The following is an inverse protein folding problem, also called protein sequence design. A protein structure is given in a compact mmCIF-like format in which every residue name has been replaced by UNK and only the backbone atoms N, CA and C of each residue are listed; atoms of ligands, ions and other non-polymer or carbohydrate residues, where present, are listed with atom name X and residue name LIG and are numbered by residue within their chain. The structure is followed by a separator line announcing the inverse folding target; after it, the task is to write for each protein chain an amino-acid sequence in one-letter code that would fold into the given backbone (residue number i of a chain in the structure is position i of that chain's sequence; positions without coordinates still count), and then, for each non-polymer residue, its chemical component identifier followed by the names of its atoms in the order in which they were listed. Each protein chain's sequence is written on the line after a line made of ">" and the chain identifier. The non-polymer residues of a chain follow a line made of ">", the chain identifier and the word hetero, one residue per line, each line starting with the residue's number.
data_IF_684637568270
#
_entry.id   IF_684637568270
#
_cell.length_a   1.000
_cell.length_b   1.000
_cell.length_c   1.000
_cell.angle_alpha   90.00
_cell.angle_beta   90.00
_cell.angle_gamma   90.00
#
_symmetry.space_group_name_H-M   'P 1'
#
loop_
_entity.id
_entity.type
_entity.pdbx_description
1 polymer ?
#
# COMPACT_ATOMS: atom_id res chain seq x y z
N UNK A 1 35.14 -20.73 -9.37
CA UNK A 1 34.11 -20.50 -10.85
C UNK A 1 33.47 -18.77 -10.21
N UNK A 2 34.81 -18.14 -9.61
CA UNK A 2 33.58 -16.85 -9.50
C UNK A 2 33.46 -15.66 -9.95
N UNK A 3 32.29 -15.65 -10.23
CA UNK A 3 31.47 -14.61 -11.06
C UNK A 3 31.22 -13.72 -10.47
N UNK A 4 32.54 -12.82 -10.12
CA UNK A 4 32.43 -11.42 -9.61
C UNK A 4 31.59 -10.62 -10.48
N UNK A 5 30.08 -9.96 -10.15
CA UNK A 5 29.51 -9.34 -10.69
C UNK A 5 29.67 -7.91 -10.86
N UNK A 6 30.18 -7.26 -12.20
CA UNK A 6 30.89 -6.38 -12.45
C UNK A 6 29.96 -4.79 -11.74
N UNK A 7 31.00 -3.83 -11.07
CA UNK A 7 30.23 -3.02 -10.14
C UNK A 7 29.55 -2.21 -11.37
N UNK A 8 28.44 -1.68 -11.17
CA UNK A 8 27.10 -0.82 -12.00
C UNK A 8 27.58 1.03 -11.52
N UNK A 9 28.34 1.22 -10.18
CA UNK A 9 28.79 2.21 -10.10
C UNK A 9 30.04 2.70 -10.30
N UNK A 10 30.75 1.78 -11.66
CA UNK A 10 31.97 2.97 -12.03
C UNK A 10 31.87 3.75 -13.18
N UNK A 11 32.45 4.61 -13.08
CA UNK A 11 32.62 6.01 -14.44
C UNK A 11 32.02 6.27 -15.49
N UNK A 12 30.74 6.95 -14.77
CA UNK A 12 29.71 7.47 -16.65
C UNK A 12 31.33 8.82 -16.78
N UNK A 13 32.06 8.21 -18.01
CA UNK A 13 32.89 9.09 -19.25
C UNK A 13 32.15 10.46 -19.00
N UNK A 14 32.96 11.73 -18.39
CA UNK A 14 32.23 13.07 -18.57
C UNK A 14 32.47 12.81 -19.93
N UNK A 15 31.30 13.10 -21.01
CA UNK A 15 31.05 13.74 -21.99
C UNK A 15 29.82 14.19 -22.08
N UNK A 16 29.53 15.98 -22.21
CA UNK A 16 28.55 16.83 -22.56
C UNK A 16 27.13 15.94 -21.90
N UNK A 17 26.73 16.70 -20.70
CA UNK A 17 25.15 16.91 -20.03
C UNK A 17 24.20 16.01 -20.50
N UNK A 18 24.74 14.34 -20.03
CA UNK A 18 23.79 13.69 -19.71
C UNK A 18 22.86 13.33 -18.71
N UNK A 19 21.74 13.89 -18.45
CA UNK A 19 20.95 13.48 -16.78
C UNK A 19 21.91 12.51 -16.44
N UNK A 20 22.20 12.39 -15.11
CA UNK A 20 22.61 11.46 -14.37
C UNK A 20 20.93 10.01 -14.06
N UNK A 21 21.22 8.96 -14.33
CA UNK A 21 20.10 8.36 -14.27
C UNK A 21 19.25 8.36 -12.63
N UNK A 22 20.48 8.45 -11.83
CA UNK A 22 19.48 8.88 -10.67
C UNK A 22 18.60 9.79 -10.44
N UNK A 23 18.83 10.57 -11.04
CA UNK A 23 17.61 11.81 -11.37
C UNK A 23 16.19 11.00 -11.26
N UNK A 24 15.81 9.53 -12.14
CA UNK A 24 14.82 8.33 -11.71
C UNK A 24 14.18 8.69 -10.50
N UNK A 25 14.97 8.46 -9.43
CA UNK A 25 14.74 7.63 -7.75
C UNK A 25 13.76 10.10 -7.96
N UNK A 26 13.95 11.00 -7.95
CA UNK A 26 13.18 11.97 -7.96
C UNK A 26 12.14 11.70 -8.73
N UNK A 27 12.29 11.48 -10.04
CA UNK A 27 10.83 11.16 -10.93
C UNK A 27 9.96 10.54 -10.57
N UNK A 28 10.74 9.08 -9.68
CA UNK A 28 9.99 8.32 -8.89
C UNK A 28 8.86 8.77 -7.77
N UNK A 29 9.46 9.31 -7.13
CA UNK A 29 9.00 9.71 -5.94
C UNK A 29 8.01 11.03 -6.06
N UNK A 30 7.84 11.89 -7.15
CA UNK A 30 7.29 12.56 -7.88
C UNK A 30 6.29 11.59 -8.19
N UNK A 31 6.08 10.62 -9.08
CA UNK A 31 5.13 10.38 -9.51
C UNK A 31 4.28 9.47 -8.57
N UNK A 32 4.89 8.69 -7.01
CA UNK A 32 3.80 8.28 -6.35
C UNK A 32 3.01 9.29 -5.76
N UNK A 33 3.72 10.44 -5.48
CA UNK A 33 2.82 11.55 -5.00
C UNK A 33 1.97 12.48 -5.98
N UNK A 34 2.31 12.20 -7.27
CA UNK A 34 1.03 12.57 -8.62
C UNK A 34 0.12 13.18 -7.96
N UNK A 35 -0.41 11.87 -7.88
CA UNK A 35 -2.12 12.27 -7.73
C UNK A 35 -2.49 13.46 -6.64
N UNK A 36 -1.61 13.17 -5.33
CA UNK A 36 -2.15 14.03 -3.89
C UNK A 36 -2.10 15.13 -4.82
N UNK A 37 -0.73 15.32 -5.04
CA UNK A 37 -0.05 17.30 -5.93
C UNK A 37 -0.83 17.50 -6.86
N UNK A 38 -1.33 17.01 -7.72
CA UNK A 38 -2.51 17.15 -8.48
C UNK A 38 -3.81 17.82 -7.77
N UNK A 39 -4.32 16.80 -7.21
CA UNK A 39 -5.61 17.41 -6.03
C UNK A 39 -5.63 18.27 -5.39
N UNK A 40 -4.02 18.30 -4.50
CA UNK A 40 -3.93 20.10 -3.67
C UNK A 40 -3.82 20.71 -4.46
N UNK A 41 -3.71 21.25 -5.97
CA UNK A 41 -3.20 22.14 -7.22
C UNK A 41 -4.74 21.86 -7.66
N UNK A 42 -5.56 21.34 -7.47
CA UNK A 42 -6.60 22.20 -8.50
C UNK A 42 -8.00 22.27 -7.13
N UNK A 43 -7.05 22.78 -5.86
CA UNK A 43 -7.82 22.97 -4.92
C UNK A 43 -8.62 22.17 -3.77
N UNK A 44 -8.51 21.09 -3.73
CA UNK A 44 -8.86 19.89 -2.78
C UNK A 44 -7.79 20.48 -0.97
N UNK A 45 -8.59 19.62 -0.55
CA UNK A 45 -7.75 19.62 0.89
C UNK A 45 -6.70 18.31 0.91
N UNK A 46 -6.01 18.40 2.07
CA UNK A 46 -5.05 17.48 2.09
C UNK A 46 -5.54 16.06 2.61
N UNK A 47 -6.69 16.42 2.58
CA UNK A 47 -7.66 15.03 3.40
C UNK A 47 -8.48 13.90 1.84
N UNK A 48 -8.86 14.97 1.22
CA UNK A 48 -9.57 14.53 0.00
C UNK A 48 -8.27 14.28 -0.78
N UNK A 49 -7.40 14.82 -0.69
CA UNK A 49 -6.01 14.45 -1.74
C UNK A 49 -5.29 13.38 -1.37
N UNK A 50 -5.80 12.87 -0.10
CA UNK A 50 -4.90 11.83 0.32
C UNK A 50 -5.68 10.56 0.21
N UNK A 51 -7.17 10.33 0.48
CA UNK A 51 -8.10 9.49 0.05
C UNK A 51 -7.67 8.41 -0.87
N UNK A 52 -7.83 8.93 -2.13
CA UNK A 52 -7.77 7.75 -2.83
C UNK A 52 -6.73 6.56 -2.60
N UNK A 53 -5.21 6.89 -2.20
CA UNK A 53 -3.82 6.16 -1.80
C UNK A 53 -4.55 5.25 -0.88
N UNK A 54 -5.71 5.59 0.21
CA UNK A 54 -5.58 4.98 1.65
C UNK A 54 -6.63 4.11 0.99
N UNK A 55 -8.11 4.69 -0.30
CA UNK A 55 -8.86 3.22 -0.22
C UNK A 55 -8.14 2.46 -1.63
N UNK A 56 -7.34 2.65 -2.43
CA UNK A 56 -6.48 2.07 -2.66
C UNK A 56 -5.53 0.58 -2.33
N UNK A 57 -5.04 1.61 -1.37
CA UNK A 57 -3.99 0.75 -0.17
C UNK A 57 -4.80 -0.87 0.59
N UNK A 58 -6.33 0.05 1.34
CA UNK A 58 -7.12 -1.02 1.66
C UNK A 58 -7.57 -1.98 0.27
N UNK A 59 -8.15 -1.62 -0.38
CA UNK A 59 -8.32 -2.78 -1.54
C UNK A 59 -7.39 -3.62 -2.09
N UNK A 60 -6.30 -3.24 -2.50
CA UNK A 60 -5.47 -4.36 -2.32
C UNK A 60 -4.42 -4.81 -0.80
N UNK A 61 -4.85 -4.39 0.14
CA UNK A 61 -4.61 -5.21 1.17
C UNK A 61 -5.77 -6.54 1.43
N UNK A 62 -7.11 -5.93 1.08
CA UNK A 62 -7.83 -6.95 0.95
C UNK A 62 -7.43 -7.94 -0.24
N UNK A 63 -7.36 -7.75 -1.20
CA UNK A 63 -7.08 -8.62 -2.16
C UNK A 63 -5.96 -9.57 -2.13
N UNK A 64 -4.85 -9.42 -1.40
CA UNK A 64 -3.80 -9.72 -1.53
C UNK A 64 -4.00 -10.66 -0.12
N UNK A 65 -4.58 -10.54 0.72
CA UNK A 65 -4.96 -11.14 2.10
C UNK A 65 -6.40 -12.27 1.26
N UNK A 66 -7.08 -11.90 0.83
CA UNK A 66 -7.93 -12.81 -0.11
C UNK A 66 -7.16 -14.09 -0.95
N UNK A 67 -6.58 -13.46 -1.33
CA UNK A 67 -5.82 -14.73 -2.77
C UNK A 67 -4.33 -14.20 -2.17
N UNK A 68 -3.92 -15.69 -1.73
CA UNK A 68 -2.36 -16.18 -1.39
C UNK A 68 -1.75 -16.52 -2.88
N UNK A 69 -2.40 -16.97 -4.02
CA UNK A 69 -1.72 -17.57 -5.50
C UNK A 69 -1.80 -16.36 -5.86
N UNK A 70 -2.34 -14.92 -5.90
CA UNK A 70 -2.11 -13.47 -6.23
C UNK A 70 -0.85 -12.93 -5.56
N UNK A 71 -0.86 -13.11 -4.46
CA UNK A 71 0.68 -12.80 -3.37
C UNK A 71 1.57 -12.87 -4.05
N UNK A 72 1.67 -14.70 -4.54
CA UNK A 72 2.45 -15.47 -5.30
C UNK A 72 3.13 -14.97 -6.80
N UNK A 73 1.82 -14.77 -7.17
CA UNK A 73 2.29 -14.61 -8.29
C UNK A 73 2.73 -13.31 -8.88
N UNK A 74 2.46 -12.42 -7.61
CA UNK A 74 2.87 -10.86 -7.69
C UNK A 74 4.44 -10.73 -7.24
N UNK A 75 4.80 -11.93 -6.16
CA UNK A 75 6.19 -12.20 -5.82
C UNK A 75 7.42 -12.74 -6.81
N UNK A 76 7.05 -13.50 -7.51
CA UNK A 76 7.52 -14.11 -8.55
C UNK A 76 7.55 -12.87 -9.94
N UNK A 77 6.50 -12.25 -10.39
CA UNK A 77 6.49 -11.52 -11.54
C UNK A 77 7.41 -9.99 -11.14
N UNK A 78 7.33 -9.72 -9.76
CA UNK A 78 8.34 -8.54 -9.01
C UNK A 78 9.58 -9.49 -9.22
N UNK A 79 10.21 -10.41 -8.80
CA UNK A 79 11.61 -11.09 -8.75
C UNK A 79 12.15 -11.38 -10.11
N UNK A 80 10.89 -11.75 -11.48
CA UNK A 80 11.49 -11.94 -12.86
C UNK A 80 11.46 -11.02 -13.33
N UNK A 81 10.97 -9.53 -12.89
CA UNK A 81 11.04 -8.32 -13.94
C UNK A 81 12.29 -7.35 -13.19
N UNK A 82 12.49 -7.77 -11.73
CA UNK A 82 13.60 -7.11 -11.38
C UNK A 82 14.91 -7.87 -12.22
N UNK A 83 15.31 -9.14 -12.14
CA UNK A 83 15.98 -9.85 -12.55
C UNK A 83 16.06 -9.91 -14.30
N UNK A 84 15.43 -9.24 -15.22
CA UNK A 84 15.55 -9.24 -16.66
C UNK A 84 15.57 -8.06 -16.72
N UNK A 85 15.32 -6.75 -16.10
CA UNK A 85 15.82 -5.41 -16.02
C UNK A 85 17.08 -5.60 -15.29
N UNK A 86 17.69 -6.36 -14.59
CA UNK A 86 19.03 -6.69 -14.69
C UNK A 86 20.06 -7.01 -15.43
N UNK A 87 19.38 -7.94 -16.43
CA UNK A 87 20.04 -8.89 -17.53
C UNK A 87 19.76 -7.74 -18.59
N UNK A 88 18.67 -6.78 -18.79
CA UNK A 88 19.27 -5.74 -20.26
C UNK A 88 20.23 -4.53 -19.86
N UNK A 89 20.43 -3.97 -18.47
CA UNK A 89 20.97 -3.13 -17.49
C UNK A 89 22.80 -3.95 -18.08
N UNK A 90 22.82 -5.16 -17.87
CA UNK A 90 24.22 -5.81 -18.03
C UNK A 90 24.37 -5.50 -19.73
N UNK A 91 23.88 -5.88 -20.65
CA UNK A 91 23.88 -6.50 -21.88
C UNK A 91 23.66 -5.32 -22.87
N UNK A 92 23.10 -4.28 -22.53
CA UNK A 92 23.26 -3.23 -23.62
C UNK A 92 23.72 -1.71 -23.59
N UNK A 93 24.22 -1.42 -24.46
CA UNK A 93 25.38 -0.26 -24.98
C UNK A 93 24.55 0.95 -24.25
N UNK A 94 23.31 1.35 -24.18
CA UNK A 94 22.56 2.38 -24.13
C UNK A 94 22.58 2.29 -22.10
N UNK A 95 23.34 2.15 -21.28
CA UNK A 95 23.14 1.89 -20.20
C UNK A 95 22.77 2.46 -19.47
N UNK A 96 22.37 4.01 -19.50
CA UNK A 96 22.12 4.93 -18.67
C UNK A 96 20.39 5.51 -18.66
N UNK A 97 19.98 4.99 -19.92
CA UNK A 97 18.62 4.60 -20.12
C UNK A 97 17.47 3.24 -19.45
N UNK A 98 18.71 2.74 -19.77
CA UNK A 98 18.02 0.98 -18.74
C UNK A 98 18.10 1.32 -17.79
N UNK A 99 19.53 2.26 -16.69
CA UNK A 99 19.15 2.18 -15.42
C UNK A 99 18.76 3.52 -15.12
N UNK A 100 18.08 4.41 -15.65
CA UNK A 100 17.19 5.26 -14.99
C UNK A 100 15.83 4.65 -14.82
N UNK A 101 15.31 3.88 -15.41
CA UNK A 101 13.66 2.66 -15.30
C UNK A 101 14.02 2.29 -13.28
N UNK A 102 14.94 1.22 -13.22
CA UNK A 102 14.89 0.60 -12.24
C UNK A 102 15.57 2.15 -10.83
N UNK A 103 15.91 2.93 -11.01
CA UNK A 103 15.80 3.90 -10.13
C UNK A 103 14.84 4.61 -10.26
N UNK A 104 13.74 4.95 -11.72
CA UNK A 104 12.37 5.32 -11.44
C UNK A 104 11.63 4.62 -10.32
N UNK A 105 11.77 3.13 -10.83
CA UNK A 105 10.89 2.33 -10.06
C UNK A 105 11.59 2.14 -8.63
N UNK A 106 12.52 2.48 -7.82
CA UNK A 106 13.22 2.60 -6.62
C UNK A 106 12.51 3.84 -6.16
N UNK A 107 12.54 5.09 -6.64
CA UNK A 107 11.99 6.32 -6.34
C UNK A 107 10.39 6.21 -6.47
N UNK A 108 9.57 5.67 -6.79
CA UNK A 108 8.07 5.33 -7.26
C UNK A 108 8.01 4.57 -5.80
N UNK A 109 8.67 3.61 -5.57
CA UNK A 109 8.45 2.24 -4.64
C UNK A 109 8.83 3.23 -3.17
N UNK A 110 9.40 3.68 -3.15
CA UNK A 110 10.18 4.49 -1.62
C UNK A 110 8.96 5.57 -1.81
N UNK A 111 8.57 5.93 -2.53
CA UNK A 111 6.98 7.13 -2.02
C UNK A 111 6.14 6.74 -1.84
N UNK A 112 5.87 5.05 -2.56
CA UNK A 112 4.48 4.22 -2.00
C UNK A 112 4.71 3.97 -0.65
N UNK A 113 6.31 3.21 -0.18
CA UNK A 113 6.50 2.72 1.22
C UNK A 113 5.89 4.54 2.37
N UNK A 114 6.89 5.28 1.68
CA UNK A 114 6.79 6.39 2.63
C UNK A 114 4.63 7.07 3.04
N UNK A 115 3.88 7.02 1.72
CA UNK A 115 2.45 7.06 1.82
C UNK A 115 2.29 6.02 2.66
N UNK A 116 1.89 4.65 2.73
CA UNK A 116 1.77 3.57 3.61
C UNK A 116 2.06 3.95 4.87
N UNK A 117 3.25 4.29 5.20
CA UNK A 117 3.41 4.69 6.63
C UNK A 117 2.74 5.66 7.06
N UNK A 118 3.08 6.80 6.32
CA UNK A 118 1.97 7.83 6.49
C UNK A 118 0.45 7.04 6.93
N UNK A 119 -0.61 6.77 6.11
CA UNK A 119 -1.82 5.89 6.20
C UNK A 119 -1.62 5.57 7.44
N UNK A 120 -1.04 4.29 7.44
CA UNK A 120 -0.71 3.63 8.61
C UNK A 120 -0.97 3.85 9.89
N UNK A 121 0.29 5.03 10.21
CA UNK A 121 -0.12 5.78 11.44
C UNK A 121 -1.31 6.84 11.90
N UNK A 122 -1.95 7.30 10.23
CA UNK A 122 -3.17 7.49 10.80
C UNK A 122 -4.11 7.51 10.52
N UNK A 123 -4.58 6.06 9.81
CA UNK A 123 -5.67 5.52 9.06
C UNK A 123 -5.37 3.59 9.83
N UNK A 124 -4.73 3.25 9.08
CA UNK A 124 -4.25 1.56 9.10
C UNK A 124 -4.11 0.86 10.64
N UNK A 125 -2.88 1.20 11.38
CA UNK A 125 -3.02 1.18 12.98
C UNK A 125 -2.23 -0.22 12.56
N UNK A 126 -1.63 -0.67 11.73
CA UNK A 126 -0.65 -1.81 11.51
C UNK A 126 -2.03 -3.35 11.30
N UNK A 127 -2.83 -2.58 10.98
CA UNK A 127 -4.03 -3.69 10.53
C UNK A 127 -3.57 -4.57 9.07
N UNK A 128 -2.54 -4.06 8.35
CA UNK A 128 -2.30 -4.52 6.94
C UNK A 128 -0.75 -4.86 6.88
N UNK A 129 -0.39 -6.29 6.69
CA UNK A 129 0.77 -7.01 6.65
C UNK A 129 1.24 -6.88 5.38
N UNK A 130 0.28 -7.78 4.55
CA UNK A 130 0.32 -8.02 2.99
C UNK A 130 1.01 -6.84 1.88
N UNK A 131 0.22 -5.96 2.32
CA UNK A 131 1.20 -4.87 1.37
C UNK A 131 2.61 -4.61 1.20
N UNK A 132 2.62 -3.82 2.66
CA UNK A 132 4.29 -3.70 3.03
C UNK A 132 5.20 -4.85 2.96
N UNK A 133 4.48 -5.86 2.98
CA UNK A 133 5.38 -7.13 2.77
C UNK A 133 5.66 -7.08 1.20
N UNK A 134 4.69 -6.98 0.32
CA UNK A 134 4.78 -6.66 -1.34
C UNK A 134 6.15 -5.63 -1.75
N UNK A 135 6.00 -4.62 -0.83
CA UNK A 135 6.57 -3.67 -1.58
C UNK A 135 7.57 -3.66 -0.75
N UNK A 136 8.20 -4.47 0.14
CA UNK A 136 9.21 -4.99 0.60
C UNK A 136 10.27 -5.76 -0.26
N UNK A 137 9.67 -6.63 -0.88
CA UNK A 137 10.21 -7.85 -1.67
C UNK A 137 9.95 -6.96 -2.73
N UNK A 138 9.34 -6.10 -3.26
CA UNK A 138 9.93 -5.58 -4.36
C UNK A 138 11.62 -4.30 -4.10
N UNK A 139 11.49 -3.74 -3.05
CA UNK A 139 12.51 -2.96 -2.90
C UNK A 139 13.80 -4.04 -2.55
N UNK A 140 13.81 -4.82 -2.20
CA UNK A 140 15.15 -6.11 -2.22
C UNK A 140 15.34 -6.47 -3.36
N UNK A 141 14.29 -6.58 -4.27
CA UNK A 141 14.92 -7.06 -5.67
C UNK A 141 15.08 -6.31 -6.39
N UNK A 142 14.48 -5.07 -6.18
CA UNK A 142 15.43 -3.33 -7.21
C UNK A 142 16.51 -3.12 -6.20
N UNK A 143 16.77 -3.47 -5.58
CA UNK A 143 18.23 -3.22 -4.49
C UNK A 143 19.19 -3.96 -4.88
N UNK A 144 18.80 -5.47 -5.15
CA UNK A 144 19.86 -6.54 -5.43
C UNK A 144 19.66 -6.30 -7.21
N UNK A 145 19.17 -6.03 -7.73
CA UNK A 145 19.32 -5.73 -9.68
C UNK A 145 20.03 -4.77 -9.65
N UNK A 146 19.98 -3.77 -8.86
CA UNK A 146 21.08 -2.26 -9.20
C UNK A 146 22.34 -2.50 -8.30
N UNK A 147 22.47 -3.23 -7.22
CA UNK A 147 23.48 -3.22 -6.28
C UNK A 147 24.30 -4.71 -6.11
N UNK A 148 23.26 -5.55 -6.54
CA UNK A 148 24.06 -6.86 -6.51
C UNK A 148 23.61 -7.02 -4.57
N UNK A 149 24.41 -8.62 -4.43
CA UNK A 149 24.24 -8.88 -3.16
C UNK A 149 24.63 -7.75 -1.72
N UNK A 150 24.07 -7.71 -0.72
CA UNK A 150 24.65 -6.83 0.28
C UNK A 150 26.39 -6.87 0.28
N UNK A 151 27.03 -5.89 0.25
CA UNK A 151 28.49 -6.05 1.03
C UNK A 151 28.47 -4.62 1.21
N UNK A 152 29.36 -4.70 2.35
CA UNK A 152 30.02 -3.34 3.14
C UNK A 152 31.43 -2.54 2.38
N UNK A 153 31.79 -3.26 1.25
CA UNK A 153 33.10 -3.72 0.48
C UNK A 153 33.06 -4.41 -0.73
N UNK A 154 33.93 -3.63 -1.77
CA UNK A 154 34.11 -4.43 -2.99
C UNK A 154 34.98 -5.39 -2.46
N UNK A 155 35.55 -6.46 -3.31
CA UNK A 155 36.87 -7.59 -3.30
C UNK A 155 37.94 -6.14 -3.42
N UNK A 156 38.80 -6.53 -2.30
CA UNK A 156 40.18 -5.69 -2.57
C UNK A 156 40.14 -4.04 -1.80
N UNK A 157 38.40 -3.80 -2.01
CA UNK A 157 38.92 -2.26 -0.89
C UNK A 157 38.92 -2.78 0.80
N UNK A 158 39.57 -1.70 1.69
CA UNK A 158 39.71 -1.92 3.04
C UNK A 158 38.89 -1.36 3.87
N UNK A 159 38.25 -0.35 2.92
CA UNK A 159 37.57 0.43 4.29
C UNK A 159 35.89 0.59 3.60
N UNK A 160 34.67 0.38 4.48
CA UNK A 160 33.80 0.63 4.02
C UNK A 160 33.13 2.06 3.00
N UNK A 161 32.41 1.53 2.47
CA UNK A 161 32.07 3.39 0.94
C UNK A 161 30.63 3.25 1.84
N UNK A 162 30.27 4.44 2.10
CA UNK A 162 29.01 5.18 2.45
C UNK A 162 27.82 5.00 1.27
N UNK A 163 27.78 4.70 0.31
CA UNK A 163 26.69 4.00 -0.79
C UNK A 163 26.51 2.73 -0.47
N UNK A 164 27.63 2.10 -0.33
CA UNK A 164 27.42 0.31 -0.02
C UNK A 164 26.85 -0.01 1.69
N UNK A 165 27.04 1.26 2.36
CA UNK A 165 26.01 1.37 4.18
C UNK A 165 24.62 1.47 3.85
N UNK A 166 24.72 2.45 2.65
CA UNK A 166 23.25 2.74 2.27
C UNK A 166 22.61 1.58 1.74
N UNK A 167 23.09 1.18 1.10
CA UNK A 167 22.78 -0.39 0.20
C UNK A 167 22.28 -1.30 1.32
N UNK A 168 22.98 -1.84 2.13
CA UNK A 168 22.72 -2.65 2.92
C UNK A 168 21.62 -2.32 3.90
N UNK A 169 21.84 -0.88 4.41
CA UNK A 169 20.77 -0.62 5.29
C UNK A 169 19.22 -0.74 4.83
N UNK A 170 19.49 -0.69 2.97
CA UNK A 170 17.95 -0.50 2.46
C UNK A 170 17.57 -2.18 2.32
N UNK A 171 18.22 -2.82 2.26
CA UNK A 171 18.00 -3.78 1.71
C UNK A 171 17.59 -4.80 3.68
N UNK A 172 18.59 -4.61 4.83
CA UNK A 172 17.78 -4.98 5.89
C UNK A 172 16.57 -3.92 5.91
N UNK A 173 16.43 -2.58 5.54
CA UNK A 173 14.70 -2.11 5.67
C UNK A 173 13.99 -2.84 4.96
N UNK A 174 14.05 -3.18 3.59
CA UNK A 174 13.53 -4.12 2.65
C UNK A 174 12.92 -5.53 3.70
N UNK A 175 13.63 -6.20 4.04
CA UNK A 175 13.56 -7.56 4.37
C UNK A 175 12.78 -7.18 6.06
N UNK A 176 12.94 -6.24 6.58
CA UNK A 176 12.18 -5.59 8.07
C UNK A 176 10.60 -5.07 7.44
N UNK A 177 10.34 -5.21 5.98
CA UNK A 177 9.22 -5.04 5.34
C UNK A 177 8.22 -6.04 5.50
N UNK A 178 9.08 -7.22 4.89
CA UNK A 178 8.64 -8.52 4.50
C UNK A 178 8.11 -9.33 5.66
N UNK A 179 9.21 -9.49 6.93
CA UNK A 179 9.29 -10.05 8.10
C UNK A 179 7.74 -10.19 8.63
N UNK A 180 7.06 -9.55 8.80
CA UNK A 180 6.09 -9.52 9.06
C UNK A 180 4.63 -10.13 8.87
N UNK A 181 4.90 -10.16 7.37
CA UNK A 181 3.94 -11.04 6.30
C UNK A 181 3.87 -12.02 5.93
N UNK A 182 5.23 -12.85 6.46
CA UNK A 182 5.83 -14.21 6.57
C UNK A 182 5.04 -15.41 7.49
N UNK A 183 5.11 -15.26 8.39
CA UNK A 183 3.54 -15.88 8.88
C UNK A 183 1.82 -15.70 8.57
N UNK A 184 1.76 -14.53 7.84
CA UNK A 184 0.07 -14.76 7.09
C UNK A 184 0.41 -15.42 5.54
N UNK A 185 1.51 -15.43 5.13
CA UNK A 185 1.95 -16.35 3.60
C UNK A 185 1.88 -17.36 3.88
N UNK A 186 2.18 -18.06 5.68
CA UNK A 186 2.65 -19.56 5.77
C UNK A 186 1.21 -20.01 6.18
N UNK A 187 0.04 -19.03 6.52
CA UNK A 187 -0.96 -19.36 6.77
C UNK A 187 -1.09 -19.60 8.10
N UNK A 188 -0.35 -19.24 9.04
CA UNK A 188 -0.48 -18.77 10.81
C UNK A 188 -0.99 -17.82 11.32
N UNK A 189 -1.54 -16.38 10.17
CA UNK A 189 -1.97 -15.34 10.29
C UNK A 189 -3.81 -15.91 10.53
N UNK A 190 -4.29 -15.08 11.39
CA UNK A 190 -5.62 -15.85 12.06
C UNK A 190 -6.13 -14.47 10.78
N UNK A 191 -7.11 -15.99 9.63
CA UNK A 191 -7.93 -15.37 9.12
C UNK A 191 -8.95 -14.96 9.47
N UNK A 192 -10.04 -13.96 8.91
CA UNK A 192 -11.06 -13.95 9.36
C UNK A 192 -12.40 -15.25 9.33
N UNK A 193 -13.16 -15.41 10.28
CA UNK A 193 -13.94 -16.64 10.06
C UNK A 193 -14.22 -16.25 8.32
N UNK A 194 -14.71 -17.46 8.20
CA UNK A 194 -15.60 -17.85 6.53
C UNK A 194 -16.85 -16.92 7.65
N UNK A 195 -17.65 -16.56 6.58
CA UNK A 195 -18.86 -16.32 6.81
C UNK A 195 -19.97 -17.40 6.73
N UNK A 196 -20.52 -17.57 7.71
CA UNK A 196 -21.46 -18.62 8.51
C UNK A 196 -22.18 -19.09 7.25
N UNK A 197 -22.71 -20.35 7.29
CA UNK A 197 -23.91 -20.95 6.38
C UNK A 197 -24.89 -21.03 6.58
N UNK A 198 -25.39 -20.78 7.99
CA UNK A 198 -26.04 -20.38 8.61
C UNK A 198 -26.41 -19.89 10.01
N UNK A 199 -27.87 -18.86 10.56
CA UNK A 199 -27.68 -17.61 11.66
C UNK A 199 -27.15 -16.51 11.19
N UNK A 200 -26.42 -16.01 12.33
CA UNK A 200 -26.12 -14.67 12.40
C UNK A 200 -24.66 -14.03 11.09
N UNK A 201 -25.04 -13.65 10.07
CA UNK A 201 -24.00 -13.28 8.89
C UNK A 201 -24.10 -14.12 7.66
N UNK A 202 -25.04 -14.70 7.87
CA UNK A 202 -25.39 -16.13 6.18
C UNK A 202 -25.88 -15.28 5.50
N UNK A 203 -26.29 -15.76 3.91
CA UNK A 203 -26.99 -14.69 3.18
C UNK A 203 -27.89 -15.99 2.91
N UNK A 204 -29.00 -15.91 2.55
CA UNK A 204 -29.84 -14.81 3.51
C UNK A 204 -29.36 -15.15 5.17
N UNK A 205 -29.85 -14.03 6.04
CA UNK A 205 -29.67 -14.33 7.35
C UNK A 205 -30.75 -14.62 7.61
N UNK A 206 -31.07 -15.12 9.17
CA UNK A 206 -32.01 -15.57 9.81
C UNK A 206 -32.96 -15.52 9.99
N UNK A 207 -33.59 -13.45 9.83
CA UNK A 207 -34.54 -13.04 9.94
C UNK A 207 -34.78 -11.91 8.90
N UNK A 208 -35.99 -11.86 8.33
CA UNK A 208 -36.64 -10.44 7.53
C UNK A 208 -36.47 -9.69 8.10
N UNK A 209 -35.99 -8.61 7.51
CA UNK A 209 -35.51 -7.46 8.12
C UNK A 209 -36.64 -6.56 7.44
N UNK A 210 -37.07 -5.37 8.40
CA UNK A 210 -38.28 -4.17 8.16
C UNK A 210 -37.32 -2.55 8.10
N UNK A 211 -37.11 -2.00 7.12
CA UNK A 211 -35.88 -0.59 7.18
C UNK A 211 -37.19 0.02 7.67
N UNK A 212 -36.67 1.16 8.75
CA UNK A 212 -37.74 2.75 8.77
C UNK A 212 -36.66 3.59 8.61
N UNK A 213 -36.72 4.72 7.90
CA UNK A 213 -36.18 5.91 7.59
C UNK A 213 -37.03 7.05 8.51
N UNK A 214 -36.04 7.95 9.40
CA UNK A 214 -36.35 8.78 9.98
C UNK A 214 -35.89 9.63 9.99
N UNK A 215 -36.34 10.73 9.48
CA UNK A 215 -35.73 12.25 8.93
C UNK A 215 -35.25 13.05 10.44
N UNK A 216 -33.44 13.09 10.48
CA UNK A 216 -33.35 13.70 11.66
C UNK A 216 -32.79 15.75 11.18
N UNK A 217 -33.45 16.35 11.90
CA UNK A 217 -32.86 17.33 12.02
C UNK A 217 -31.32 17.51 12.79
N UNK A 218 -30.61 17.91 12.18
CA UNK A 218 -28.97 18.30 12.65
C UNK A 218 -28.99 19.16 13.95
N UNK A 219 -28.28 19.20 15.16
CA UNK A 219 -28.28 20.35 16.35
C UNK A 219 -27.64 21.70 15.54
N UNK A 220 -28.43 22.70 15.72
CA UNK A 220 -27.50 23.86 14.84
C UNK A 220 -26.16 24.35 15.32
N UNK A 221 -25.37 23.92 15.70
CA UNK A 221 -24.41 23.52 15.89
C UNK A 221 -23.45 22.62 15.17
N UNK A 222 -24.09 21.59 14.62
CA UNK A 222 -23.43 20.82 13.66
C UNK A 222 -23.75 21.75 12.18
N UNK A 223 -24.83 22.10 12.15
CA UNK A 223 -24.59 22.44 11.06
C UNK A 223 -24.10 24.29 10.96
N UNK A 224 -23.57 24.83 11.78
CA UNK A 224 -22.74 25.80 11.60
C UNK A 224 -21.37 25.50 11.54
N UNK A 225 -21.12 24.30 11.82
CA UNK A 225 -19.88 23.51 11.73
C UNK A 225 -19.75 22.60 9.97
N UNK A 226 -20.65 22.05 9.31
CA UNK A 226 -21.28 21.55 8.00
C UNK A 226 -20.96 22.14 6.93
N UNK A 227 -21.26 23.26 6.76
CA UNK A 227 -20.86 24.26 5.99
C UNK A 227 -21.67 24.16 4.77
N UNK A 228 -21.01 24.68 3.47
CA UNK A 228 -21.78 24.32 1.93
C UNK A 228 -21.78 22.75 1.71
N UNK A 229 -21.01 21.98 1.78
CA UNK A 229 -20.23 20.66 1.32
C UNK A 229 -21.47 19.90 1.49
N UNK A 230 -22.80 19.51 2.55
CA UNK A 230 -23.44 18.55 2.09
C UNK A 230 -24.98 19.32 2.97
N UNK A 231 -24.86 20.31 2.03
CA UNK A 231 -26.62 21.15 2.66
C UNK A 231 -27.55 21.00 1.66
N UNK A 232 -27.23 20.00 0.47
CA UNK A 232 -28.24 19.08 -0.38
C UNK A 232 -28.55 17.85 0.53
N UNK A 233 -28.19 17.39 1.56
CA UNK A 233 -28.43 16.21 2.01
C UNK A 233 -29.23 16.33 3.01
N UNK A 234 -30.81 15.28 2.80
CA UNK A 234 -31.52 15.16 3.99
C UNK A 234 -31.37 13.83 4.91
N UNK A 235 -30.32 14.44 6.41
CA UNK A 235 -29.87 13.62 7.33
C UNK A 235 -31.05 13.07 7.80
N UNK A 236 -30.54 11.58 8.10
CA UNK A 236 -31.82 10.38 8.36
C UNK A 236 -31.35 9.30 8.82
N UNK A 237 -32.13 8.43 10.03
CA UNK A 237 -31.66 7.58 10.69
C UNK A 237 -32.60 6.66 10.23
N UNK A 238 -31.11 5.22 9.84
CA UNK A 238 -32.00 4.07 9.00
C UNK A 238 -32.36 3.18 10.43
N UNK A 239 -33.64 2.58 10.63
CA UNK A 239 -33.45 1.92 11.97
C UNK A 239 -33.82 0.25 11.30
N UNK A 240 -33.38 -0.46 11.62
CA UNK A 240 -33.34 -1.98 10.54
C UNK A 240 -33.85 -3.10 11.57
N UNK A 241 -34.90 -3.62 11.74
CA UNK A 241 -35.34 -4.21 12.72
C UNK A 241 -35.80 -5.74 12.10
N UNK A 242 -35.62 -6.89 13.12
CA UNK A 242 -35.85 -8.01 12.73
C UNK A 242 -37.26 -8.16 12.54
N UNK A 243 -37.95 -9.26 11.76
CA UNK A 243 -38.80 -9.88 12.20
C UNK A 243 -38.92 -10.83 13.12
N UNK A 244 -38.82 -10.90 14.54
CA UNK A 244 -39.12 -12.21 15.27
C UNK A 244 -40.27 -12.79 15.52
N UNK A 245 -39.92 -14.38 15.32
CA UNK A 245 -41.13 -15.25 15.50
C UNK A 245 -41.31 -14.74 17.24
N UNK A 246 -43.00 -15.05 17.18
CA UNK A 246 -43.52 -14.59 18.34
C UNK A 246 -43.40 -15.72 20.10
N UNK A 247 -42.55 -17.04 19.41
CA UNK A 247 -42.67 -17.96 20.02
C UNK A 247 -41.13 -18.03 20.59
N UNK A 248 -40.45 -17.08 20.25
CA UNK A 248 -39.01 -16.92 20.63
C UNK A 248 -38.98 -16.52 21.89
N UNK A 249 -38.40 -16.52 23.13
CA UNK A 249 -38.86 -15.70 24.72
C UNK A 249 -37.50 -14.51 24.71
N UNK A 250 -37.67 -13.74 23.35
CA UNK A 250 -36.62 -12.70 23.31
C UNK A 250 -37.20 -11.44 23.48
N UNK A 251 -36.91 -10.72 24.68
CA UNK A 251 -37.55 -9.49 25.10
C UNK A 251 -36.69 -7.96 24.88
N UNK A 252 -35.27 -8.62 24.43
CA UNK A 252 -34.34 -7.36 24.40
C UNK A 252 -33.80 -8.24 23.22
N UNK A 253 -33.11 -7.07 22.31
CA UNK A 253 -31.80 -6.94 21.61
C UNK A 253 -31.25 -6.41 21.40
N UNK A 254 -29.76 -6.70 21.21
CA UNK A 254 -28.49 -5.76 20.92
C UNK A 254 -28.46 -5.04 20.13
N UNK A 255 -28.70 -3.15 20.55
CA UNK A 255 -28.70 -2.14 19.59
C UNK A 255 -27.11 -2.25 19.07
N UNK A 256 -26.97 -2.10 17.82
CA UNK A 256 -25.75 -1.75 16.54
C UNK A 256 -26.15 0.25 16.79
N UNK A 257 -25.48 0.38 16.73
CA UNK A 257 -25.11 2.20 15.94
C UNK A 257 -24.25 2.01 14.74
N UNK A 258 -24.66 2.25 13.69
CA UNK A 258 -23.39 2.34 12.49
C UNK A 258 -23.54 3.84 12.36
N UNK A 259 -22.17 4.32 12.23
CA UNK A 259 -21.76 5.67 11.93
C UNK A 259 -21.14 5.52 10.30
N UNK A 260 -21.60 6.32 9.61
CA UNK A 260 -20.77 6.55 8.25
C UNK A 260 -19.67 7.55 8.53
N UNK A 261 -18.39 7.57 7.80
CA UNK A 261 -16.99 8.52 7.51
C UNK A 261 -17.74 10.08 7.05
N UNK A 262 -17.28 10.94 7.28
CA UNK A 262 -16.91 12.20 6.73
C UNK A 262 -16.45 11.78 4.92
N UNK A 263 -17.99 12.61 4.27
CA UNK A 263 -17.54 12.28 2.93
C UNK A 263 -18.44 11.43 2.39
N UNK A 264 -19.04 10.76 3.23
CA UNK A 264 -20.09 9.66 2.66
C UNK A 264 -21.38 9.55 3.23
N UNK A 265 -22.63 10.76 2.81
CA UNK A 265 -23.81 10.38 3.21
C UNK A 265 -24.66 9.22 3.50
#
# INVERSE_FOLDING_TARGET
>A
MDADAPDLSGEIAHEGTRFSPQWGILLGVLLAYGEMILRLLSGKDLVDSVWPHAVRSLEWTLRLRESPTLTLSLFLLVGAAAFGLRTRVKSTSERAVWLALPYAALGLLLGLISLHFLLDVFYLRGAFLMLPTLMGWGLACLLIALGGPPTLRKSGETRPSATRAFHVLGVFFAAWLVMPGVPALAGFAPTPPAAPTMGYGSVPGPYTLEQYRSPYALPDEVIEVQGPLEDDVEFSVYVTLPHLPEELPISHLPLAVLLHGFGYP
#
